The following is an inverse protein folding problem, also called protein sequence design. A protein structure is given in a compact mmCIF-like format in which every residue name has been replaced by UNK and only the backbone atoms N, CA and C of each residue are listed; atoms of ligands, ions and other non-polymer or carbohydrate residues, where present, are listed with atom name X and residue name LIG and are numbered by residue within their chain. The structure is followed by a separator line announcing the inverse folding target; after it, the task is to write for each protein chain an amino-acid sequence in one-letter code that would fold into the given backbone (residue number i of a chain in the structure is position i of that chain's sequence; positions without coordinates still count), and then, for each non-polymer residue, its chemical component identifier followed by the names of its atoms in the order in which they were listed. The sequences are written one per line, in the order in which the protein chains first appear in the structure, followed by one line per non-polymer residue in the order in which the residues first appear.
data_IF_549452129129
#
_entry.id   IF_549452129129
#
_cell.length_a   1.000
_cell.length_b   1.000
_cell.length_c   1.000
_cell.angle_alpha   90.00
_cell.angle_beta   90.00
_cell.angle_gamma   90.00
#
_symmetry.space_group_name_H-M   'P 1'
#
loop_
_entity.id
_entity.type
_entity.pdbx_description
1 polymer ?
#
# COMPACT_ATOMS: atom_id res chain seq x y z
N UNK A 1 -5.02 -15.17 15.18
CA UNK A 1 -5.11 -15.26 14.24
C UNK A 1 -4.42 -14.37 13.58
N UNK A 2 -3.26 -15.34 12.35
CA UNK A 2 -2.19 -14.80 11.46
C UNK A 2 -3.06 -14.03 10.50
N UNK A 3 -1.79 -12.88 10.05
CA UNK A 3 -2.52 -12.36 8.88
C UNK A 3 -2.01 -12.87 8.13
N UNK A 4 -3.11 -12.85 7.11
CA UNK A 4 -3.26 -13.28 5.49
C UNK A 4 -2.10 -12.62 4.68
N UNK A 5 -1.36 -13.03 3.80
CA UNK A 5 -0.68 -12.50 3.00
C UNK A 5 -1.73 -12.44 1.55
N UNK A 6 -1.22 -11.42 0.08
CA UNK A 6 -1.66 -11.02 -0.27
C UNK A 6 -1.50 -11.60 -1.89
N UNK A 7 -1.80 -12.18 -2.18
CA UNK A 7 -1.53 -13.11 -3.63
C UNK A 7 -1.69 -12.36 -4.75
N UNK A 8 -0.54 -12.66 -6.22
CA UNK A 8 -1.38 -12.15 -7.38
C UNK A 8 -2.80 -11.68 -7.77
N UNK A 9 -3.07 -10.84 -8.00
CA UNK A 9 -4.45 -10.79 -8.49
C UNK A 9 -5.48 -10.33 -7.70
N UNK A 10 -5.35 -10.50 -6.54
CA UNK A 10 -6.38 -9.66 -5.26
C UNK A 10 -6.45 -8.57 -5.18
N UNK A 11 -7.74 -8.35 -4.83
CA UNK A 11 -7.65 -6.44 -4.44
C UNK A 11 -7.23 -6.33 -3.18
N UNK A 12 -6.84 -5.08 -3.15
CA UNK A 12 -6.91 -4.81 -1.95
C UNK A 12 -6.64 -2.95 -2.01
N UNK A 13 -7.10 -2.57 -0.69
CA UNK A 13 -7.08 -0.77 -0.36
C UNK A 13 -6.00 -0.34 0.39
N UNK A 14 -5.35 0.51 0.20
CA UNK A 14 -4.68 1.13 0.90
C UNK A 14 -5.09 1.83 2.30
N UNK A 15 -4.58 1.35 3.41
CA UNK A 15 -5.17 2.19 4.33
C UNK A 15 -4.60 3.45 4.52
N UNK A 16 -5.38 4.08 4.99
CA UNK A 16 -5.41 5.73 5.76
C UNK A 16 -5.28 5.88 7.09
N UNK A 17 -3.73 5.54 7.34
CA UNK A 17 -3.28 5.25 9.06
C UNK A 17 -3.35 6.61 9.85
N UNK A 18 -3.31 7.96 9.00
CA UNK A 18 -3.62 9.02 9.67
C UNK A 18 -5.17 9.06 10.04
N UNK A 19 -5.65 8.75 9.05
CA UNK A 19 -7.18 9.06 8.96
C UNK A 19 -7.97 7.88 10.13
N UNK A 20 -7.01 6.67 10.12
CA UNK A 20 -7.73 5.36 10.87
C UNK A 20 -7.46 5.72 12.70
N UNK A 21 -6.03 5.75 12.43
CA UNK A 21 -5.01 5.83 14.43
C UNK A 21 -4.50 7.35 14.17
N UNK A 22 -4.68 7.76 13.88
CA UNK A 22 -4.22 9.18 13.86
C UNK A 22 -2.63 9.21 14.13
N UNK A 23 -1.98 8.31 13.12
CA UNK A 23 -0.34 8.37 13.36
C UNK A 23 0.07 9.51 12.13
N UNK A 24 1.36 10.16 12.57
CA UNK A 24 1.65 11.17 11.67
C UNK A 24 3.07 10.40 11.31
N UNK A 25 3.05 11.02 9.64
CA UNK A 25 4.50 11.21 9.45
C UNK A 25 5.49 9.75 8.92
N UNK A 26 4.98 8.58 9.07
CA UNK A 26 5.61 7.07 9.04
C UNK A 26 4.62 6.51 8.22
N UNK A 27 3.82 6.62 7.57
CA UNK A 27 3.46 5.66 6.61
C UNK A 27 4.11 6.38 5.19
N UNK A 28 4.91 5.62 4.53
CA UNK A 28 5.19 5.94 3.38
C UNK A 28 4.47 5.81 2.36
N UNK A 29 3.39 5.78 2.02
CA UNK A 29 2.23 5.14 1.15
C UNK A 29 2.04 7.15 0.52
N UNK A 30 2.37 7.43 -0.96
CA UNK A 30 1.82 8.41 -1.10
C UNK A 30 0.26 9.11 -1.00
N UNK A 31 0.23 10.46 -0.67
CA UNK A 31 -1.35 10.51 -0.08
C UNK A 31 -2.23 10.07 -1.70
N UNK A 32 -1.85 10.40 -2.45
CA UNK A 32 -3.23 10.24 -3.78
C UNK A 32 -3.15 8.59 -3.81
N UNK A 33 -2.93 8.01 -3.08
CA UNK A 33 -3.08 6.13 -3.63
C UNK A 33 -3.42 5.96 -1.75
N UNK A 34 -3.47 6.58 -1.12
CA UNK A 34 -4.38 6.31 0.46
C UNK A 34 -5.97 6.46 -0.04
N UNK A 35 -6.34 5.14 1.07
CA UNK A 35 -7.78 4.66 0.85
C UNK A 35 -8.10 4.09 -0.91
N UNK A 36 -7.57 4.08 -1.79
CA UNK A 36 -7.11 3.55 -2.82
C UNK A 36 -7.46 1.89 -2.85
N UNK A 37 -8.06 1.55 -4.14
CA UNK A 37 -8.57 0.17 -4.05
C UNK A 37 -7.53 -0.31 -5.54
N UNK A 38 -6.66 -1.33 -5.33
CA UNK A 38 -6.33 -1.55 -6.49
C UNK A 38 -6.04 -3.18 -6.62
N UNK A 39 -5.31 -3.46 -7.59
CA UNK A 39 -5.04 -5.20 -7.13
C UNK A 39 -3.00 -5.51 -7.46
N UNK A 40 -3.11 -6.94 -6.71
CA UNK A 40 -1.35 -6.90 -6.18
C UNK A 40 -1.07 -7.88 -7.61
N UNK A 41 0.22 -6.80 -8.08
CA UNK A 41 0.58 -6.74 -9.54
C UNK A 41 1.82 -7.79 -9.16
N UNK A 42 2.82 -7.86 -8.21
CA UNK A 42 3.44 -8.54 -7.39
C UNK A 42 4.02 -8.48 -6.06
N UNK A 43 4.35 -9.65 -5.86
CA UNK A 43 4.79 -9.79 -4.31
C UNK A 43 6.14 -9.67 -4.28
N UNK A 44 7.29 -8.52 -3.63
CA UNK A 44 8.43 -8.40 -3.70
C UNK A 44 9.19 -8.84 -3.24
N UNK A 45 8.93 -9.24 -2.02
CA UNK A 45 9.36 -10.18 -0.77
C UNK A 45 9.67 -9.19 0.27
N UNK A 46 10.06 -9.75 1.19
CA UNK A 46 10.25 -8.96 3.09
C UNK A 46 11.17 -8.06 3.20
N UNK A 47 11.27 -6.77 3.71
CA UNK A 47 11.91 -5.92 3.87
C UNK A 47 11.44 -5.48 5.50
N UNK A 48 12.23 -4.44 6.00
CA UNK A 48 13.10 -4.53 6.82
C UNK A 48 11.45 -2.91 7.33
N UNK A 49 11.22 -3.02 8.57
CA UNK A 49 9.97 -2.19 8.82
C UNK A 49 10.03 -0.78 8.42
N UNK A 50 9.57 0.38 7.74
CA UNK A 50 10.20 1.83 7.47
C UNK A 50 9.94 2.48 9.05
N UNK A 51 8.91 2.20 9.59
CA UNK A 51 8.36 2.43 11.04
C UNK A 51 9.16 2.64 12.07
N UNK A 52 9.73 1.50 12.53
CA UNK A 52 11.12 1.26 13.02
C UNK A 52 12.27 1.47 12.89
N UNK A 53 12.53 1.58 11.48
CA UNK A 53 13.54 2.13 11.18
C UNK A 53 13.59 3.65 11.46
N UNK A 54 12.29 4.35 11.46
CA UNK A 54 12.69 5.71 11.09
C UNK A 54 12.63 6.28 12.65
N UNK A 55 12.44 5.19 13.82
CA UNK A 55 12.43 5.95 15.13
C UNK A 55 14.17 5.02 15.69
N UNK A 56 14.95 5.14 14.63
CA UNK A 56 15.95 3.90 15.35
C UNK A 56 16.23 2.90 15.78
N UNK A 57 15.05 2.08 15.27
CA UNK A 57 15.07 0.38 15.85
C UNK A 57 15.56 -0.49 14.49
N UNK A 58 15.91 -1.30 14.77
CA UNK A 58 16.32 -2.78 13.98
C UNK A 58 15.51 -3.19 12.19
N UNK A 59 14.24 -2.40 12.36
CA UNK A 59 13.44 -2.82 11.34
C UNK A 59 12.59 -4.06 11.39
N UNK A 60 12.77 -4.56 12.56
CA UNK A 60 11.51 -5.48 13.13
C UNK A 60 10.40 -5.19 13.51
N UNK A 61 9.37 -5.98 13.44
CA UNK A 61 9.30 -7.40 12.28
C UNK A 61 9.42 -7.40 11.02
N UNK A 62 10.03 -7.92 9.77
CA UNK A 62 9.96 -7.16 8.49
C UNK A 62 8.36 -7.78 8.42
N UNK A 63 8.17 -7.27 7.04
CA UNK A 63 7.26 -6.60 6.82
C UNK A 63 7.15 -7.39 4.98
N UNK A 64 6.09 -7.72 4.26
CA UNK A 64 6.15 -8.22 2.81
C UNK A 64 6.10 -6.60 2.16
N UNK A 65 6.33 -6.39 1.07
CA UNK A 65 6.15 -5.66 0.19
C UNK A 65 5.91 -5.86 -1.00
N UNK A 66 4.36 -5.34 -1.68
CA UNK A 66 3.59 -5.73 -2.70
C UNK A 66 3.82 -4.70 -3.76
N UNK A 67 3.99 -5.08 -4.89
CA UNK A 67 3.41 -3.68 -6.18
C UNK A 67 2.06 -4.22 -5.87
N UNK A 68 1.27 -2.48 -6.06
CA UNK A 68 0.10 -2.59 -5.81
C UNK A 68 -0.32 -1.83 -7.52
N UNK A 69 -1.24 -1.90 -8.25
CA UNK A 69 -1.54 -1.75 -9.51
C UNK A 69 -2.94 -1.06 -9.54
N UNK A 70 -2.99 0.76 -9.55
CA UNK A 70 -4.05 1.37 -9.97
C UNK A 70 -4.37 1.80 -10.93
N UNK A 71 -5.55 1.70 -11.20
CA UNK A 71 -6.51 2.64 -12.59
C UNK A 71 -5.95 3.80 -11.70
N UNK A 72 -5.60 4.63 -13.10
CA UNK A 72 -5.21 6.31 -12.74
C UNK A 72 -6.68 6.41 -12.66
N UNK A 73 -7.60 6.75 -13.03
CA UNK A 73 -9.11 6.83 -13.06
C UNK A 73 -9.93 6.89 -11.98
N UNK A 74 -9.15 5.79 -10.73
CA UNK A 74 -9.77 5.40 -9.65
C UNK A 74 -9.09 6.49 -8.66
N UNK A 75 -7.76 7.20 -8.79
CA UNK A 75 -7.05 7.61 -8.74
C UNK A 75 -7.06 8.93 -8.65
N UNK A 76 -7.02 9.66 -9.35
CA UNK A 76 -7.42 10.77 -9.87
C UNK A 76 -8.57 11.34 -10.20
N UNK A 77 -9.15 12.50 -9.26
CA UNK A 77 -10.82 12.41 -9.55
C UNK A 77 -11.05 13.77 -10.62
N UNK A 78 -11.95 13.16 -12.29
CA UNK A 78 -11.29 14.34 -13.20
C UNK A 78 -10.64 13.99 -14.28
N UNK A 79 -9.91 12.30 -14.22
CA UNK A 79 -9.32 12.03 -14.77
C UNK A 79 -9.46 11.77 -16.13
N UNK A 80 -9.14 12.38 -17.73
CA UNK A 80 -8.95 11.90 -18.85
C UNK A 80 -8.68 11.40 -19.74
N UNK A 81 -7.33 10.71 -19.49
CA UNK A 81 -7.31 9.53 -20.13
C UNK A 81 -7.96 8.42 -20.09
N UNK A 82 -7.19 7.47 -21.12
CA UNK A 82 -7.97 5.77 -21.30
C UNK A 82 -7.87 5.63 -19.68
N UNK A 83 -9.30 4.68 -19.51
CA UNK A 83 -9.87 3.85 -18.34
C UNK A 83 -8.64 2.76 -18.43
N UNK A 84 -8.08 2.83 -18.58
CA UNK A 84 -7.15 1.40 -19.14
C UNK A 84 -5.09 1.62 -18.57
N UNK A 85 -5.01 3.14 -18.56
CA UNK A 85 -4.10 4.13 -17.86
C UNK A 85 -3.92 3.09 -16.76
N UNK A 86 -2.71 2.74 -16.11
CA UNK A 86 -2.34 2.64 -14.51
C UNK A 86 -1.53 2.97 -14.01
N UNK A 87 -1.66 3.16 -12.48
CA UNK A 87 0.12 3.18 -11.48
C UNK A 87 0.09 2.06 -10.80
N UNK A 88 1.79 2.22 -10.95
CA UNK A 88 2.04 0.97 -9.87
C UNK A 88 2.66 1.58 -8.28
N UNK A 89 2.69 1.16 -7.76
CA UNK A 89 3.42 1.67 -6.54
C UNK A 89 3.48 0.27 -5.42
N UNK A 90 4.87 0.58 -4.93
CA UNK A 90 5.16 -0.65 -4.02
C UNK A 90 4.47 -0.10 -2.47
N UNK A 91 4.08 -0.82 -1.70
CA UNK A 91 3.11 -0.58 -0.57
C UNK A 91 3.60 -1.80 0.77
N UNK A 92 3.84 -2.27 1.53
CA UNK A 92 4.35 -2.05 2.62
C UNK A 92 2.70 -3.55 2.95
N UNK A 93 2.76 -4.67 3.71
CA UNK A 93 1.63 -5.45 3.72
C UNK A 93 0.74 -4.45 5.09
N UNK A 94 1.63 -4.57 5.77
CA UNK A 94 0.77 -3.54 7.05
C UNK A 94 0.11 -2.36 6.57
N UNK A 95 -0.02 -1.74 5.50
CA UNK A 95 -0.24 -0.74 4.98
C UNK A 95 -1.47 -1.08 4.34
N UNK A 96 -1.84 -2.37 3.82
CA UNK A 96 -2.72 -2.83 2.86
C UNK A 96 -4.49 -3.54 3.84
N UNK A 97 -5.31 -3.61 3.17
CA UNK A 97 -6.18 -4.70 3.72
C UNK A 97 -6.94 -5.03 2.13
N UNK A 98 -7.81 -6.18 2.82
CA UNK A 98 -8.80 -6.94 1.34
C UNK A 98 -9.38 -6.16 1.19
N UNK A 99 -9.69 -5.35 -0.72
CA UNK A 99 -10.96 -4.51 -0.74
C UNK A 99 -12.17 -5.15 -0.47
#
# INVERSE_FOLDING_TARGET
MKDQTFQLGDRVQVRDLEAEEGLKGHMRAPLYCRGKSGAIERVCGAFGNPETLAYGGDGKPTQLLYRVRFKQIDVWPGYTGSAHDSIEIEVYHHWLRAA
#
